data_IF_239582935009
#
_entry.id   IF_239582935009
#
_cell.length_a   1.000
_cell.length_b   1.000
_cell.length_c   1.000
_cell.angle_alpha   90.00
_cell.angle_beta   90.00
_cell.angle_gamma   90.00
#
_symmetry.space_group_name_H-M   'P 1'
#
loop_
_entity.id
_entity.type
_entity.pdbx_description
1 polymer ?
#
# COMPACT_ATOMS: atom_id res chain seq x y z
N UNK A 1 20.23 -22.81 22.51
CA UNK A 1 19.16 -22.41 22.55
C UNK A 1 18.37 -22.07 24.12
N UNK A 2 18.57 -20.86 24.56
CA UNK A 2 18.11 -20.09 25.33
C UNK A 2 17.93 -18.97 25.57
N UNK A 3 17.94 -18.08 24.70
CA UNK A 3 17.73 -16.90 24.22
C UNK A 3 16.20 -16.29 23.78
N UNK A 4 15.30 -17.61 23.24
CA UNK A 4 14.24 -17.60 22.79
C UNK A 4 12.95 -17.96 23.83
N UNK A 5 13.60 -18.35 24.88
CA UNK A 5 12.80 -18.20 26.45
C UNK A 5 11.99 -16.79 27.09
N UNK A 6 12.90 -15.81 27.04
CA UNK A 6 12.94 -14.81 27.00
C UNK A 6 11.49 -14.35 26.71
N UNK A 7 11.76 -14.16 24.60
CA UNK A 7 11.07 -13.47 24.08
C UNK A 7 9.32 -14.09 24.03
N UNK A 8 9.64 -15.60 24.69
CA UNK A 8 8.32 -15.99 24.71
C UNK A 8 7.39 -15.87 25.86
N UNK A 9 8.27 -15.84 27.01
CA UNK A 9 7.73 -15.13 28.29
C UNK A 9 7.11 -14.40 28.30
N UNK A 10 8.11 -13.25 27.71
CA UNK A 10 7.51 -11.95 27.41
C UNK A 10 6.17 -11.48 26.95
N UNK A 11 5.91 -12.65 25.75
CA UNK A 11 4.26 -12.31 24.81
C UNK A 11 3.68 -12.83 26.08
N UNK A 12 3.43 -13.42 27.20
CA UNK A 12 2.61 -14.35 27.94
C UNK A 12 2.19 -13.37 28.61
N UNK A 13 3.07 -12.29 28.86
CA UNK A 13 2.52 -11.30 30.00
C UNK A 13 1.61 -10.12 29.31
N UNK A 14 0.29 -9.95 29.79
CA UNK A 14 -0.76 -8.91 29.52
C UNK A 14 -0.14 -7.51 29.34
N UNK A 15 0.99 -7.23 30.12
CA UNK A 15 1.18 -5.94 30.11
C UNK A 15 2.38 -5.30 29.64
N UNK A 16 2.85 -5.85 28.23
CA UNK A 16 3.65 -5.18 27.56
C UNK A 16 3.33 -4.49 26.44
N UNK A 17 3.79 -3.51 26.34
CA UNK A 17 3.02 -2.36 25.41
C UNK A 17 3.74 -2.77 24.00
N UNK A 18 2.96 -3.57 23.41
CA UNK A 18 3.79 -3.92 21.81
C UNK A 18 2.07 -3.67 21.08
N UNK A 19 2.59 -3.37 19.31
CA UNK A 19 1.74 -3.12 18.33
C UNK A 19 0.93 -4.99 18.45
N UNK A 20 0.35 -4.86 18.79
CA UNK A 20 -1.02 -6.07 18.69
C UNK A 20 -1.95 -5.67 17.56
N UNK A 21 -2.82 -6.90 16.87
CA UNK A 21 -3.79 -5.91 16.26
C UNK A 21 -4.97 -5.57 16.74
N UNK A 22 -5.35 -6.14 18.25
CA UNK A 22 -5.97 -5.02 18.86
C UNK A 22 -6.12 -3.87 19.33
N UNK A 23 -4.36 -3.57 19.63
CA UNK A 23 -3.72 -2.43 19.89
C UNK A 23 -4.09 -1.44 18.78
N UNK A 24 -4.14 -1.72 17.49
CA UNK A 24 -4.28 -0.79 16.39
C UNK A 24 -5.47 -0.03 15.70
N UNK A 25 -6.11 -1.30 16.97
CA UNK A 25 -8.14 -0.40 17.58
C UNK A 25 -7.76 0.93 18.16
N UNK A 26 -7.63 0.14 19.16
CA UNK A 26 -7.36 1.30 20.38
C UNK A 26 -6.24 2.87 19.71
N UNK A 27 -5.26 2.49 19.17
CA UNK A 27 -4.27 3.55 18.29
C UNK A 27 -5.26 4.34 17.28
N UNK A 28 -6.17 3.75 16.58
CA UNK A 28 -7.31 4.64 16.16
C UNK A 28 -8.04 5.48 16.10
N UNK A 29 -8.64 4.88 17.45
CA UNK A 29 -9.72 5.44 18.07
C UNK A 29 -8.88 6.80 18.84
N UNK A 30 -8.04 6.29 19.57
CA UNK A 30 -7.86 7.87 20.47
C UNK A 30 -6.77 8.60 19.71
N UNK A 31 -6.04 8.08 18.29
CA UNK A 31 -5.89 8.97 17.36
C UNK A 31 -6.64 9.93 16.47
N UNK A 32 -7.82 9.26 16.32
CA UNK A 32 -9.06 10.41 15.63
C UNK A 32 -9.49 11.09 16.89
N UNK A 33 -9.82 10.93 17.72
CA UNK A 33 -10.17 11.97 19.07
C UNK A 33 -9.55 12.99 19.27
N UNK A 34 -7.62 12.60 19.60
CA UNK A 34 -6.74 13.79 19.60
C UNK A 34 -6.87 14.09 18.51
N UNK A 35 -7.48 14.27 17.34
CA UNK A 35 -6.78 14.91 15.94
C UNK A 35 -6.17 16.24 16.29
N UNK A 36 -7.00 17.04 16.56
CA UNK A 36 -6.73 18.60 17.13
C UNK A 36 -6.27 19.08 17.81
N UNK A 37 -5.61 17.91 18.85
CA UNK A 37 -4.45 18.20 19.96
C UNK A 37 -2.90 18.36 19.69
N UNK A 38 -2.35 19.00 19.97
CA UNK A 38 -0.69 18.71 19.49
C UNK A 38 -0.06 17.57 19.56
N UNK A 39 0.69 17.41 18.75
CA UNK A 39 1.67 16.27 17.97
C UNK A 39 2.02 15.62 19.07
N UNK A 40 2.39 16.16 20.46
CA UNK A 40 2.97 15.72 21.75
C UNK A 40 2.08 14.67 22.58
N UNK A 41 1.05 15.15 22.67
CA UNK A 41 0.02 14.89 23.30
C UNK A 41 -0.76 13.26 22.51
N UNK A 42 -0.68 13.56 20.96
CA UNK A 42 -0.69 12.21 20.28
C UNK A 42 0.04 11.64 19.91
N UNK A 43 1.40 11.65 20.33
CA UNK A 43 2.59 10.98 20.24
C UNK A 43 2.58 9.77 21.92
N UNK A 44 2.20 10.91 22.84
CA UNK A 44 2.36 9.98 23.97
C UNK A 44 1.29 8.92 24.25
N UNK A 45 -0.18 9.57 23.57
CA UNK A 45 -1.15 8.76 24.02
C UNK A 45 -0.89 7.19 22.83
N UNK A 46 -0.34 7.52 22.04
CA UNK A 46 -0.19 6.30 20.91
C UNK A 46 1.32 5.41 21.31
N UNK A 47 1.93 6.00 22.13
CA UNK A 47 3.48 4.95 22.73
C UNK A 47 2.75 4.41 24.44
N UNK A 48 1.85 5.20 25.11
CA UNK A 48 1.10 4.58 25.84
C UNK A 48 0.12 2.55 25.62
N UNK A 49 0.26 2.64 24.22
CA UNK A 49 -0.55 1.83 23.76
C UNK A 49 0.13 0.83 23.00
N UNK A 50 1.12 1.29 22.21
CA UNK A 50 2.05 0.61 21.18
C UNK A 50 3.60 0.01 21.44
N UNK A 51 3.74 0.93 22.32
CA UNK A 51 5.57 1.23 22.96
C UNK A 51 5.87 2.71 22.43
N UNK A 52 7.10 3.20 22.52
CA UNK A 52 7.51 4.62 22.17
C UNK A 52 8.10 4.21 20.97
N UNK A 53 9.18 3.54 20.46
CA UNK A 53 10.07 3.10 19.37
C UNK A 53 8.57 3.27 17.90
N UNK A 54 7.71 2.20 18.40
CA UNK A 54 6.77 2.06 17.23
C UNK A 54 5.82 3.54 17.06
N UNK A 55 5.35 4.11 17.89
CA UNK A 55 4.83 5.22 17.92
C UNK A 55 5.31 6.18 16.96
N UNK A 56 6.95 6.25 17.38
CA UNK A 56 7.67 7.60 16.66
C UNK A 56 7.89 6.93 15.34
N UNK A 57 7.52 6.16 14.81
CA UNK A 57 7.40 5.98 13.41
C UNK A 57 6.16 5.69 12.84
N UNK A 58 5.36 5.80 13.31
CA UNK A 58 4.16 5.74 13.29
C UNK A 58 3.50 7.38 13.15
N UNK A 59 4.10 8.19 13.96
CA UNK A 59 3.69 9.51 14.60
C UNK A 59 4.39 10.56 12.71
N UNK A 60 5.60 9.45 12.41
CA UNK A 60 6.52 10.13 11.56
C UNK A 60 5.39 9.74 10.08
N UNK A 61 5.13 8.41 9.94
CA UNK A 61 3.98 8.12 8.77
C UNK A 61 2.84 8.89 8.23
N UNK A 62 2.54 8.83 9.91
CA UNK A 62 1.16 9.87 9.77
C UNK A 62 1.62 11.68 9.66
N UNK A 63 2.44 11.88 9.39
CA UNK A 63 2.75 13.26 9.39
C UNK A 63 3.16 13.37 8.09
N UNK A 64 3.78 12.27 7.16
CA UNK A 64 4.06 12.28 6.12
C UNK A 64 2.88 12.16 5.04
N UNK A 65 1.54 11.31 5.35
CA UNK A 65 0.39 11.31 5.24
C UNK A 65 -0.35 12.01 4.73
N UNK A 66 -0.38 12.82 6.16
CA UNK A 66 -1.21 14.39 6.28
C UNK A 66 -0.79 15.41 5.42
N UNK A 67 0.06 15.54 4.84
CA UNK A 67 0.56 16.69 4.15
C UNK A 67 0.24 16.22 2.37
N UNK A 68 0.08 15.03 2.26
CA UNK A 68 -0.44 14.29 0.52
C UNK A 68 -1.60 14.87 0.79
N UNK A 69 -2.43 15.38 -0.65
CA UNK A 69 -2.92 15.25 -1.63
C UNK A 69 -4.39 14.71 -1.22
N UNK A 70 -5.61 14.81 -0.67
CA UNK A 70 -6.40 13.57 -0.26
C UNK A 70 -7.01 13.15 -1.91
N UNK A 71 -7.70 11.90 -1.73
CA UNK A 71 -8.06 11.54 -2.99
C UNK A 71 -9.35 12.12 -4.01
N UNK A 72 -9.94 13.14 -3.22
CA UNK A 72 -11.03 13.92 -3.29
C UNK A 72 -10.55 14.98 -4.27
N UNK A 73 -9.21 15.27 -3.74
CA UNK A 73 -7.86 16.90 -4.34
C UNK A 73 -7.54 16.02 -5.91
N UNK A 74 -7.05 14.86 -5.73
CA UNK A 74 -6.42 13.90 -7.10
C UNK A 74 -7.61 13.78 -7.56
N UNK A 75 -9.26 13.36 -7.56
CA UNK A 75 -9.96 13.67 -8.97
C UNK A 75 -10.50 14.62 -9.67
N UNK A 76 -10.09 15.96 -8.51
CA UNK A 76 -10.14 17.23 -9.33
C UNK A 76 -9.07 17.35 -9.68
N UNK A 77 -8.10 17.24 -9.66
CA UNK A 77 -7.14 17.39 -10.31
C UNK A 77 -7.12 16.82 -11.71
N UNK A 78 -7.20 15.48 -11.70
CA UNK A 78 -7.33 14.59 -12.94
C UNK A 78 -8.80 15.23 -13.72
N UNK A 79 -9.64 15.45 -12.95
CA UNK A 79 -10.55 16.18 -14.19
C UNK A 79 -10.47 17.49 -14.50
N UNK A 80 -9.47 18.92 -13.94
CA UNK A 80 -8.83 19.81 -14.48
C UNK A 80 -7.79 19.53 -15.87
N UNK A 81 -7.02 18.67 -14.69
CA UNK A 81 -5.13 18.50 -15.29
C UNK A 81 -4.78 17.28 -15.29
N UNK A 82 -5.50 16.19 -16.34
CA UNK A 82 -5.21 15.13 -16.28
C UNK A 82 -3.39 14.61 -16.39
N UNK A 83 -3.16 15.54 -17.15
CA UNK A 83 -1.28 15.77 -17.65
C UNK A 83 -0.33 16.02 -16.75
N UNK A 84 -1.41 16.68 -15.65
CA UNK A 84 -0.44 17.05 -14.09
C UNK A 84 -0.67 16.29 -13.05
N UNK A 85 -1.18 15.17 -12.98
CA UNK A 85 -1.81 14.13 -12.10
C UNK A 85 -0.66 13.94 -11.10
N UNK A 86 0.71 13.32 -12.04
CA UNK A 86 1.95 12.81 -11.70
C UNK A 86 2.68 13.63 -10.79
N UNK A 87 2.77 14.84 -10.84
CA UNK A 87 3.08 16.29 -10.20
C UNK A 87 2.42 16.21 -8.18
N UNK A 88 1.31 15.83 -8.30
CA UNK A 88 0.84 15.06 -6.78
C UNK A 88 0.41 14.07 -6.47
N UNK A 89 0.96 13.33 -7.00
CA UNK A 89 1.28 11.71 -6.69
C UNK A 89 2.45 12.12 -5.59
N UNK A 90 1.95 11.27 -4.34
CA UNK A 90 3.41 10.68 -3.45
C UNK A 90 4.35 9.79 -4.28
N UNK A 91 5.90 10.58 -4.13
CA UNK A 91 6.72 10.10 -4.55
C UNK A 91 7.84 9.21 -3.62
N UNK A 92 6.81 8.68 -2.60
CA UNK A 92 7.40 7.44 -1.34
C UNK A 92 7.02 6.30 -1.31
N UNK A 93 7.30 5.50 -1.35
CA UNK A 93 6.47 4.10 -0.92
C UNK A 93 5.67 4.22 -0.30
N UNK A 94 5.68 4.86 0.96
CA UNK A 94 4.74 4.78 2.30
C UNK A 94 3.57 5.64 1.43
N UNK A 95 4.06 6.75 1.15
CA UNK A 95 2.60 7.35 0.41
C UNK A 95 1.87 6.81 -0.81
N UNK A 96 2.69 5.92 -1.45
CA UNK A 96 1.84 5.43 -2.75
C UNK A 96 1.29 4.23 -1.97
N UNK A 97 2.12 3.34 -0.67
CA UNK A 97 0.69 2.76 -0.38
C UNK A 97 -0.40 3.08 0.72
N UNK A 98 -0.32 4.39 1.14
CA UNK A 98 -1.48 4.78 2.07
C UNK A 98 -2.07 5.63 0.98
N UNK A 99 -2.01 5.96 0.08
CA UNK A 99 -3.08 6.53 -1.24
C UNK A 99 -3.47 4.87 -1.94
N UNK A 100 -2.77 3.88 -2.21
CA UNK A 100 -3.85 3.00 -2.72
C UNK A 100 -4.71 2.38 -1.55
N UNK A 101 -4.79 2.73 -0.08
CA UNK A 101 -5.59 2.08 0.60
C UNK A 101 -6.82 3.08 0.70
N UNK A 102 -6.09 4.63 0.41
CA UNK A 102 -6.91 5.72 0.57
C UNK A 102 -7.94 5.85 -0.82
N UNK A 103 -7.68 5.18 -1.77
CA UNK A 103 -8.73 4.64 -2.77
C UNK A 103 -9.47 3.94 -2.38
N UNK A 104 -9.02 2.98 -2.14
CA UNK A 104 -10.02 2.06 -2.24
C UNK A 104 -11.39 2.27 -0.68
N UNK A 105 -10.68 3.23 0.29
CA UNK A 105 -11.46 3.19 1.28
C UNK A 105 -12.52 4.16 1.05
N UNK A 106 -11.87 5.33 0.34
CA UNK A 106 -13.49 6.55 -0.30
C UNK A 106 -13.88 6.60 -1.44
N UNK A 107 -13.64 5.38 -2.16
CA UNK A 107 -14.41 4.55 -3.36
C UNK A 107 -16.17 4.57 -2.96
N UNK A 108 -17.19 5.40 -4.32
CA UNK A 108 -18.18 5.35 -3.91
C UNK A 108 -18.72 4.39 -5.59
N UNK A 109 -20.16 4.71 -5.69
CA UNK A 109 -20.38 4.38 -6.97
C UNK A 109 -20.24 5.17 -8.01
N UNK A 110 -20.15 6.42 -7.70
CA UNK A 110 -20.02 7.52 -8.46
C UNK A 110 -18.71 8.05 -8.70
N UNK A 111 -17.75 7.20 -7.92
CA UNK A 111 -16.07 7.61 -8.72
C UNK A 111 -15.62 6.44 -8.52
N UNK A 112 -16.09 4.79 -8.27
CA UNK A 112 -15.33 4.01 -8.55
C UNK A 112 -14.57 3.58 -10.26
N UNK A 113 -15.03 4.51 -11.25
CA UNK A 113 -14.61 4.50 -12.97
C UNK A 113 -13.60 5.86 -12.78
N UNK A 114 -13.47 6.61 -12.27
CA UNK A 114 -12.21 7.63 -12.03
C UNK A 114 -11.39 7.15 -11.21
N UNK A 115 -11.67 6.26 -10.17
CA UNK A 115 -10.48 5.81 -9.37
C UNK A 115 -9.83 4.40 -10.13
N UNK A 116 -10.35 4.34 -10.62
CA UNK A 116 -9.58 3.03 -11.38
C UNK A 116 -9.15 3.81 -12.77
N UNK A 117 -9.37 5.09 -13.06
CA UNK A 117 -8.55 5.80 -14.21
C UNK A 117 -7.05 6.27 -13.48
N UNK A 118 -7.52 6.77 -12.56
CA UNK A 118 -6.14 7.18 -11.62
C UNK A 118 -5.29 6.26 -11.27
N UNK A 119 -6.01 4.81 -10.74
CA UNK A 119 -4.84 3.88 -10.55
C UNK A 119 -4.23 3.95 -11.66
N UNK A 120 -4.91 3.60 -12.70
CA UNK A 120 -4.19 3.17 -14.24
C UNK A 120 -2.96 4.27 -14.40
N UNK A 121 -3.06 5.43 -14.11
CA UNK A 121 -1.82 6.26 -14.20
C UNK A 121 -0.80 5.75 -12.90
N UNK A 122 -0.40 5.16 -12.74
CA UNK A 122 0.73 4.82 -11.65
C UNK A 122 1.61 4.82 -12.14
N UNK A 123 1.72 3.81 -13.21
CA UNK A 123 2.41 3.20 -14.41
C UNK A 123 2.92 3.80 -15.62
N UNK A 124 2.20 5.25 -15.64
CA UNK A 124 2.57 5.97 -16.30
C UNK A 124 3.76 7.07 -16.18
N UNK A 125 3.91 7.19 -14.49
CA UNK A 125 5.02 7.87 -14.45
C UNK A 125 6.67 7.15 -14.36
N UNK A 126 6.69 8.03 -15.18
CA UNK A 126 8.63 7.78 -15.79
C UNK A 126 9.51 9.00 -15.32
N UNK A 127 8.87 10.21 -14.37
CA UNK A 127 9.67 10.94 -13.80
C UNK A 127 10.57 10.31 -12.81
N UNK A 128 12.25 10.61 -12.72
CA UNK A 128 13.02 10.36 -12.24
C UNK A 128 12.40 10.02 -10.58
N UNK A 129 12.06 10.71 -9.80
CA UNK A 129 11.24 10.63 -8.12
C UNK A 129 10.79 9.37 -8.45
N UNK A 130 10.23 8.70 -9.21
CA UNK A 130 9.54 7.21 -9.38
C UNK A 130 10.33 6.43 -10.04
N UNK A 131 11.93 6.39 -10.17
CA UNK A 131 12.32 5.37 -10.90
C UNK A 131 12.54 4.24 -10.20
N UNK A 132 12.85 4.56 -8.78
CA UNK A 132 12.96 3.43 -7.76
C UNK A 132 12.16 2.96 -6.98
N UNK A 133 10.68 3.60 -7.61
CA UNK A 133 9.63 2.85 -6.37
C UNK A 133 9.08 1.75 -7.66
N UNK A 134 7.97 0.90 -6.90
CA UNK A 134 7.99 -0.40 -7.58
C UNK A 134 6.43 -0.18 -8.05
N UNK A 135 6.39 0.73 -9.33
CA UNK A 135 4.86 2.02 -9.42
C UNK A 135 3.96 0.31 -10.46
N UNK A 136 3.62 -0.16 -10.66
CA UNK A 136 3.64 -1.19 -11.30
C UNK A 136 2.80 -2.00 -10.31
N UNK A 137 3.26 -2.79 -9.37
CA UNK A 137 2.82 -3.45 -8.36
C UNK A 137 2.09 -2.88 -7.43
N UNK A 138 2.50 -1.51 -7.09
CA UNK A 138 1.61 -0.31 -6.73
C UNK A 138 -0.32 -0.02 -7.15
N UNK A 139 0.30 -0.23 -8.43
CA UNK A 139 -1.37 0.01 -9.20
C UNK A 139 -1.48 -1.62 -9.33
N UNK A 140 -1.22 -2.61 -9.09
CA UNK A 140 -1.62 -3.95 -9.32
C UNK A 140 -2.58 -3.86 -7.78
N UNK A 141 -1.65 -3.94 -6.73
CA UNK A 141 -2.52 -4.10 -5.36
C UNK A 141 -3.02 -2.71 -5.49
N UNK A 142 -3.74 -1.59 -6.11
CA UNK A 142 -4.36 -0.23 -5.54
C UNK A 142 -5.75 -0.75 -6.48
N UNK A 143 -5.31 -1.29 -7.47
CA UNK A 143 -6.57 -1.75 -8.32
C UNK A 143 -7.27 -2.75 -8.06
N UNK A 144 -6.81 -4.03 -7.23
CA UNK A 144 -7.30 -5.19 -6.93
C UNK A 144 -7.74 -4.85 -5.41
N UNK A 145 -7.10 -3.90 -4.39
CA UNK A 145 -7.95 -3.74 -3.45
C UNK A 145 -10.16 -2.64 -3.60
N UNK A 146 -9.14 -2.02 -4.75
CA UNK A 146 -10.32 -1.42 -5.52
C UNK A 146 -11.76 -2.27 -6.00
N UNK A 147 -11.20 -3.18 -7.01
CA UNK A 147 -12.12 -4.20 -7.59
C UNK A 147 -12.38 -5.01 -6.73
N UNK A 148 -12.10 -5.87 -5.77
CA UNK A 148 -12.52 -6.49 -4.30
C UNK A 148 -13.53 -5.31 -4.08
N UNK A 149 -13.50 -3.86 -3.43
CA UNK A 149 -14.39 -3.50 -2.90
C UNK A 149 -15.92 -3.25 -3.69
N UNK A 150 -15.39 -2.73 -5.45
CA UNK A 150 -16.33 -2.67 -6.49
C UNK A 150 -16.85 -4.03 -6.86
N UNK A 151 -16.19 -4.65 -6.57
CA UNK A 151 -17.69 -6.46 -6.36
C UNK A 151 -18.65 -6.73 -5.50
N UNK A 152 -17.46 -6.37 -4.16
CA UNK A 152 -18.25 -6.32 -2.88
C UNK A 152 -19.84 -5.71 -2.88
N UNK A 153 -19.30 -4.46 -3.59
CA UNK A 153 -20.80 -3.60 -3.41
C UNK A 153 -21.46 -3.83 -4.77
N UNK A 154 -21.16 -4.60 -5.56
CA UNK A 154 -22.24 -4.50 -6.61
C UNK A 154 -22.16 -3.40 -7.53
N UNK A 155 -21.25 -2.30 -7.82
CA UNK A 155 -21.06 -1.06 -8.39
C UNK A 155 -20.51 -1.91 -9.68
N UNK A 156 -21.18 -1.45 -10.89
CA UNK A 156 -21.09 -1.36 -12.54
C UNK A 156 -19.85 -0.43 -13.15
N UNK A 157 -18.63 -1.52 -13.35
CA UNK A 157 -17.64 -0.45 -13.51
C UNK A 157 -16.89 -0.98 -15.48
N UNK A 158 -17.15 -2.53 -15.55
CA UNK A 158 -17.26 -3.38 -16.53
C UNK A 158 -17.89 -2.73 -18.60
N UNK A 159 -18.60 -2.01 -18.34
CA UNK A 159 -18.96 -0.65 -19.38
C UNK A 159 -17.71 0.06 -19.62
N UNK A 160 -16.51 0.86 -18.92
CA UNK A 160 -15.43 1.52 -18.90
C UNK A 160 -14.69 1.25 -19.71
N UNK A 161 -13.85 2.04 -20.10
CA UNK A 161 -12.13 2.62 -20.49
C UNK A 161 -11.72 1.81 -19.54
N UNK A 162 -11.76 2.45 -18.88
CA UNK A 162 -10.39 2.68 -17.08
C UNK A 162 -10.20 0.96 -16.98
N UNK A 163 -11.36 0.26 -16.78
CA UNK A 163 -11.42 -0.97 -16.36
C UNK A 163 -11.05 -2.09 -17.46
N UNK A 164 -11.18 -1.92 -18.42
CA UNK A 164 -10.77 -2.90 -19.52
C UNK A 164 -9.20 -2.49 -19.93
N UNK A 165 -8.59 -1.32 -19.98
CA UNK A 165 -6.95 -0.99 -19.99
C UNK A 165 -6.71 -1.16 -18.52
N UNK A 166 -6.87 -1.31 -17.45
CA UNK A 166 -6.43 -1.94 -15.71
C UNK A 166 -6.30 -3.30 -16.12
N UNK A 167 -7.74 -4.38 -16.23
CA UNK A 167 -6.90 -5.76 -16.61
C UNK A 167 -6.36 -6.23 -17.77
N UNK A 168 -6.24 -5.02 -19.19
CA UNK A 168 -5.15 -5.81 -20.47
C UNK A 168 -3.90 -5.04 -19.37
N UNK A 169 -3.68 -4.68 -18.98
CA UNK A 169 -2.27 -4.45 -17.99
C UNK A 169 -2.35 -5.95 -17.06
N UNK A 170 -2.90 -5.98 -16.04
CA UNK A 170 -2.95 -6.88 -15.75
C UNK A 170 -2.42 -8.51 -16.10
N UNK A 171 -3.10 -8.64 -17.15
CA UNK A 171 -3.18 -10.15 -17.60
C UNK A 171 -1.58 -9.93 -18.53
N UNK A 172 -1.22 -8.96 -19.03
CA UNK A 172 -0.11 -8.56 -19.79
C UNK A 172 1.13 -9.03 -18.26
N UNK A 173 0.99 -8.56 -17.44
CA UNK A 173 1.70 -9.08 -16.32
C UNK A 173 1.65 -10.80 -15.36
N UNK A 174 0.74 -10.93 -15.71
CA UNK A 174 0.61 -12.48 -15.78
C UNK A 174 1.24 -13.77 -16.70
N UNK A 175 1.03 -13.06 -17.83
CA UNK A 175 1.94 -13.57 -19.04
C UNK A 175 3.42 -13.56 -18.81
N UNK A 176 3.69 -12.06 -18.47
CA UNK A 176 5.23 -12.46 -18.52
C UNK A 176 5.52 -12.84 -17.27
N UNK A 177 5.56 -12.83 -16.08
CA UNK A 177 5.40 -13.89 -14.70
C UNK A 177 5.87 -15.51 -15.63
N UNK A 178 4.74 -15.96 -16.52
CA UNK A 178 4.84 -17.16 -16.55
C UNK A 178 5.93 -17.74 -17.57
N UNK A 179 6.15 -16.41 -18.22
CA UNK A 179 7.23 -16.97 -19.28
C UNK A 179 8.73 -16.94 -18.50
N UNK A 180 8.82 -15.57 -17.23
CA UNK A 180 9.83 -15.88 -16.79
C UNK A 180 9.98 -17.32 -15.84
N UNK A 181 9.24 -17.78 -15.29
CA UNK A 181 8.99 -18.90 -14.46
C UNK A 181 9.60 -20.11 -15.66
N UNK A 182 9.05 -20.24 -16.77
CA UNK A 182 9.46 -21.06 -17.46
C UNK A 182 10.86 -21.06 -18.00
N UNK A 183 11.26 -20.32 -17.95
CA UNK A 183 12.76 -19.71 -18.16
C UNK A 183 13.96 -20.09 -17.18
N UNK A 184 13.34 -19.88 -15.89
CA UNK A 184 13.73 -20.85 -14.83
C UNK A 184 14.17 -22.07 -14.98
N UNK A 185 14.24 -23.02 -16.09
CA UNK A 185 14.31 -24.36 -15.61
C UNK A 185 15.88 -24.40 -14.90
N UNK A 186 15.47 -24.85 -13.49
CA UNK A 186 16.00 -25.68 -12.39
C UNK A 186 17.36 -26.76 -12.93
N UNK A 187 18.42 -26.24 -13.08
CA UNK A 187 19.48 -27.18 -13.53
C UNK A 187 19.02 -28.34 -13.10
N UNK A 188 19.36 -29.71 -13.86
CA UNK A 188 18.99 -30.93 -13.45
C UNK A 188 19.86 -31.67 -12.65
N UNK A 189 19.90 -32.10 -11.74
CA UNK A 189 20.54 -32.51 -10.46
C UNK A 189 21.84 -33.17 -11.13
N UNK A 190 22.37 -33.89 -12.13
CA UNK A 190 23.44 -33.98 -13.10
C UNK A 190 24.36 -32.67 -13.12
N UNK A 191 24.00 -31.42 -13.59
CA UNK A 191 24.56 -30.27 -14.04
C UNK A 191 25.36 -29.93 -12.12
N UNK A 192 24.52 -29.92 -11.68
CA UNK A 192 25.01 -29.47 -9.98
C UNK A 192 26.09 -30.16 -9.80
N UNK A 193 26.23 -31.44 -9.99
CA UNK A 193 27.49 -31.86 -9.72
C UNK A 193 28.32 -32.14 -10.25
N UNK A 194 28.63 -31.74 -11.99
CA UNK A 194 29.92 -31.32 -12.50
C UNK A 194 30.63 -30.06 -11.82
N UNK A 195 29.99 -28.99 -11.37
CA UNK A 195 30.46 -27.48 -10.88
C UNK A 195 30.96 -27.86 -9.40
N UNK A 196 30.66 -28.86 -8.91
CA UNK A 196 31.27 -29.21 -7.16
C UNK A 196 32.49 -30.15 -7.72
N UNK A 197 32.81 -30.77 -8.93
CA UNK A 197 34.15 -31.57 -9.33
C UNK A 197 35.10 -30.86 -10.29
N UNK A 198 35.23 -29.51 -10.15
CA UNK A 198 35.87 -28.58 -10.64
C UNK A 198 36.75 -27.71 -9.86
#
# INVERSE_FOLDING_TARGET
PQHLSGEESARTQKHELYPRPASWEKVSKIFSELRKSDKRVRHLAVAGIIGDSVAAEFMLLAEEIKNMKSVDDLLDIQRKTPSKIGKYLPDTINGLYALSFAIATRASSDTAIELLELVNRFDEQFDERFAALPMRDLQTMAGSLLLDKIWKAGWKVENSKAFWRYNEKRDAATQDNKKAGETEEIPNAAEISAVAAA
#
